data_IF_029115371879
#
_entry.id   IF_029115371879
#
_cell.length_a   1.000
_cell.length_b   1.000
_cell.length_c   1.000
_cell.angle_alpha   90.00
_cell.angle_beta   90.00
_cell.angle_gamma   90.00
#
_symmetry.space_group_name_H-M   'P 1'
#
loop_
_entity.id
_entity.type
_entity.pdbx_description
1 polymer ?
#
# COMPACT_ATOMS: atom_id res chain seq x y z
N UNK A 1 6.43 -17.95 -19.84
CA UNK A 1 7.19 -16.81 -19.05
C UNK A 1 6.89 -16.54 -17.55
N UNK A 2 7.79 -16.57 -16.42
CA UNK A 2 7.91 -16.15 -14.99
C UNK A 2 6.59 -14.65 -15.49
N UNK A 3 5.90 -14.94 -14.41
CA UNK A 3 5.08 -13.77 -14.00
C UNK A 3 5.75 -12.79 -13.40
N UNK A 4 5.04 -11.58 -14.13
CA UNK A 4 5.68 -10.14 -13.34
C UNK A 4 5.22 -9.77 -12.06
N UNK A 5 6.45 -9.52 -11.05
CA UNK A 5 6.33 -8.83 -10.10
C UNK A 5 4.82 -7.87 -9.51
N UNK A 6 4.89 -7.11 -10.40
CA UNK A 6 2.98 -5.99 -10.15
C UNK A 6 2.55 -7.00 -10.41
N UNK A 7 1.97 -8.57 -11.13
CA UNK A 7 0.65 -9.10 -11.12
C UNK A 7 0.79 -10.02 -10.04
N UNK A 8 1.83 -10.13 -9.35
CA UNK A 8 1.96 -11.24 -8.29
C UNK A 8 1.36 -10.02 -6.78
N UNK A 9 1.99 -8.74 -7.31
CA UNK A 9 1.16 -8.03 -5.96
C UNK A 9 0.05 -7.68 -6.15
N UNK A 10 -0.23 -7.32 -7.33
CA UNK A 10 -2.22 -7.38 -7.66
C UNK A 10 -2.81 -8.67 -7.41
N UNK A 11 -2.21 -9.74 -7.42
CA UNK A 11 -2.86 -11.30 -6.76
C UNK A 11 -3.51 -11.03 -5.50
N UNK A 12 -2.28 -10.17 -4.56
CA UNK A 12 -2.15 -10.43 -3.50
C UNK A 12 -2.99 -9.00 -2.89
N UNK A 13 -2.81 -7.94 -3.20
CA UNK A 13 -4.34 -7.18 -3.05
C UNK A 13 -5.58 -7.28 -3.10
N UNK A 14 -5.74 -8.46 -4.49
CA UNK A 14 -7.53 -8.27 -4.64
C UNK A 14 -7.69 -8.88 -3.41
N UNK A 15 -7.45 -9.91 -2.83
CA UNK A 15 -8.00 -11.07 -2.12
C UNK A 15 -8.42 -9.68 -0.83
N UNK A 16 -7.81 -8.56 -0.25
CA UNK A 16 -7.82 -7.59 0.65
C UNK A 16 -9.00 -6.63 -0.15
N UNK A 17 -9.52 -6.37 -1.45
CA UNK A 17 -10.41 -5.84 -1.69
C UNK A 17 -11.86 -5.63 -1.83
N UNK A 18 -12.73 -5.63 0.08
CA UNK A 18 -14.05 -6.07 -0.48
C UNK A 18 -14.97 -4.99 -1.39
N UNK A 19 -15.64 -5.20 -1.75
CA UNK A 19 -16.81 -4.06 -2.63
C UNK A 19 -16.45 -2.75 -1.97
N UNK A 20 -16.86 -1.62 -2.52
CA UNK A 20 -17.11 -0.61 -2.48
C UNK A 20 -16.30 -0.20 -0.96
N UNK A 21 -14.87 -0.51 -1.30
CA UNK A 21 -13.93 0.13 -0.63
C UNK A 21 -13.52 1.02 -1.13
N UNK A 22 -12.58 2.01 -0.28
CA UNK A 22 -11.42 3.12 -0.80
C UNK A 22 -10.00 1.79 -0.81
N UNK A 23 -9.22 2.58 -1.95
CA UNK A 23 -7.65 2.58 -2.21
C UNK A 23 -6.94 3.25 -2.32
N UNK A 24 -5.81 3.40 -2.07
CA UNK A 24 -4.37 4.45 -2.16
C UNK A 24 -3.90 3.46 -3.40
N UNK A 25 -3.36 4.51 -4.30
CA UNK A 25 -2.26 4.14 -5.03
C UNK A 25 -1.33 5.64 -4.86
N UNK A 26 -0.23 5.39 -4.24
CA UNK A 26 0.93 6.54 -3.42
C UNK A 26 2.16 7.17 -4.79
N UNK A 27 1.71 6.24 -5.63
CA UNK A 27 2.48 6.34 -6.98
C UNK A 27 2.44 6.38 -8.32
N UNK A 28 1.43 7.27 -8.84
CA UNK A 28 0.49 7.02 -10.13
C UNK A 28 1.35 6.44 -11.03
N UNK A 29 2.23 7.04 -11.44
CA UNK A 29 3.21 6.97 -12.70
C UNK A 29 2.21 6.00 -14.07
N UNK A 30 2.24 5.11 -14.68
CA UNK A 30 2.23 5.20 -16.01
C UNK A 30 0.14 4.75 -15.53
N UNK A 31 0.21 4.64 -14.45
CA UNK A 31 -1.80 4.29 -13.97
C UNK A 31 -2.11 2.88 -13.90
N UNK A 32 -0.82 1.48 -14.29
CA UNK A 32 -1.46 0.83 -14.04
C UNK A 32 -1.55 -0.19 -11.96
N UNK A 33 -1.22 0.19 -11.43
CA UNK A 33 -1.58 -0.14 -10.35
C UNK A 33 -3.23 0.71 -9.67
N UNK A 34 -2.90 2.09 -10.34
CA UNK A 34 -4.58 2.67 -9.95
C UNK A 34 -5.83 2.35 -11.04
N UNK A 35 -5.59 1.76 -12.09
CA UNK A 35 -6.33 0.84 -13.19
C UNK A 35 -6.57 -0.59 -12.28
N UNK A 36 -5.88 -1.02 -11.52
CA UNK A 36 -6.17 -2.29 -10.92
C UNK A 36 -7.00 -2.05 -10.10
N UNK A 37 -6.60 -1.13 -9.07
CA UNK A 37 -7.14 -0.71 -8.03
C UNK A 37 -8.48 -0.26 -8.11
N UNK A 38 -9.09 1.10 -8.91
CA UNK A 38 -10.25 1.10 -9.62
C UNK A 38 -11.52 -0.02 -10.38
N UNK A 39 -11.03 -0.54 -10.36
CA UNK A 39 -12.14 -2.44 -11.10
C UNK A 39 -11.67 -3.11 -9.74
N UNK A 40 -10.79 -3.26 -8.43
CA UNK A 40 -11.10 -4.10 -7.99
C UNK A 40 -12.05 -3.30 -6.81
N UNK A 41 -12.26 -2.29 -6.21
CA UNK A 41 -13.01 -1.49 -5.47
C UNK A 41 -14.67 -1.38 -5.93
N UNK A 42 -14.27 -1.71 -7.04
CA UNK A 42 -16.05 -2.15 -7.65
C UNK A 42 -16.51 -0.25 -7.77
N UNK A 43 -17.75 -0.37 -8.00
CA UNK A 43 -18.85 1.29 -8.43
C UNK A 43 -18.88 1.48 -7.89
N UNK A 44 -19.15 1.20 -6.45
CA UNK A 44 -18.76 2.45 -5.35
C UNK A 44 -17.93 2.70 -4.67
N UNK A 45 -16.76 2.04 -4.89
CA UNK A 45 -15.85 2.23 -4.45
C UNK A 45 -14.63 3.48 -4.77
N UNK A 46 -13.90 3.83 -4.10
CA UNK A 46 -13.23 4.94 -4.68
C UNK A 46 -11.85 4.80 -4.41
N UNK A 47 -10.85 5.14 -5.53
CA UNK A 47 -9.28 5.08 -4.98
C UNK A 47 -8.56 6.75 -5.06
N UNK A 48 -7.94 7.01 -4.44
CA UNK A 48 -6.91 8.56 -4.02
C UNK A 48 -5.53 7.29 -5.16
N UNK A 49 -5.38 8.27 -5.98
CA UNK A 49 -3.92 8.30 -6.84
C UNK A 49 -3.13 9.39 -6.78
N UNK A 50 -1.84 9.47 -5.98
CA UNK A 50 -0.85 10.37 -5.49
C UNK A 50 0.31 10.26 -6.83
N UNK A 51 0.65 12.02 -7.26
CA UNK A 51 2.14 11.48 -7.79
C UNK A 51 2.63 12.79 -7.88
N UNK A 52 3.73 13.44 -7.88
CA UNK A 52 4.43 14.58 -8.00
C UNK A 52 4.60 15.13 -9.23
N UNK A 53 4.69 13.84 -10.15
CA UNK A 53 4.48 14.88 -11.74
C UNK A 53 3.28 14.77 -12.50
N UNK A 54 3.29 15.77 -12.92
CA UNK A 54 1.83 16.31 -14.00
C UNK A 54 1.52 15.32 -15.05
N UNK A 55 2.82 14.91 -15.46
CA UNK A 55 2.61 14.02 -16.60
C UNK A 55 2.44 12.77 -16.27
N UNK A 56 2.80 12.37 -15.25
CA UNK A 56 1.93 11.10 -14.75
C UNK A 56 0.87 10.64 -14.35
N UNK A 57 0.31 12.01 -14.09
CA UNK A 57 -1.52 11.85 -13.74
C UNK A 57 -2.04 12.21 -15.07
N UNK A 58 -1.26 12.55 -15.65
CA UNK A 58 -1.75 12.66 -17.33
C UNK A 58 -2.23 11.47 -17.84
N UNK A 59 -1.33 10.91 -18.22
CA UNK A 59 -1.34 8.82 -18.63
C UNK A 59 -2.04 8.79 -17.83
N UNK A 60 -1.86 8.21 -16.21
CA UNK A 60 -2.94 7.66 -15.51
C UNK A 60 -4.68 8.23 -15.71
N UNK A 61 -4.81 9.58 -16.03
CA UNK A 61 -6.14 9.73 -16.43
C UNK A 61 -6.52 9.21 -17.80
N UNK A 62 -5.73 9.40 -19.14
CA UNK A 62 -5.89 8.45 -19.80
C UNK A 62 -6.34 7.45 -19.91
N UNK A 63 -5.67 6.74 -19.22
CA UNK A 63 -5.79 5.17 -18.92
C UNK A 63 -7.21 4.84 -18.52
N UNK A 64 -6.85 5.30 -17.86
CA UNK A 64 -8.41 5.76 -16.62
C UNK A 64 -9.76 5.79 -17.54
N UNK A 65 -9.58 6.80 -18.49
CA UNK A 65 -10.48 7.02 -19.38
C UNK A 65 -10.77 6.08 -20.33
N UNK A 66 -9.76 5.59 -20.90
CA UNK A 66 -9.87 4.49 -21.66
C UNK A 66 -10.67 3.30 -21.51
N UNK A 67 -11.14 2.87 -20.03
CA UNK A 67 -11.48 1.85 -19.34
C UNK A 67 -12.87 2.23 -18.91
N UNK A 68 -12.94 3.30 -19.01
CA UNK A 68 -14.83 4.02 -17.76
C UNK A 68 -14.48 4.06 -16.67
N UNK A 69 -12.90 3.98 -15.91
CA UNK A 69 -13.25 4.04 -14.92
C UNK A 69 -12.70 4.98 -14.06
N UNK A 70 -12.60 6.58 -14.80
CA UNK A 70 -12.04 7.52 -14.22
C UNK A 70 -13.11 8.24 -12.87
N UNK A 71 -14.49 8.20 -13.21
CA UNK A 71 -15.25 8.59 -12.06
C UNK A 71 -14.53 8.34 -10.70
N UNK A 72 -14.38 6.62 -10.63
CA UNK A 72 -13.76 6.03 -9.59
C UNK A 72 -13.01 6.92 -8.70
N UNK A 73 -11.74 7.70 -9.66
CA UNK A 73 -10.42 7.75 -8.89
C UNK A 73 -10.15 9.38 -8.86
N UNK A 74 -9.85 10.13 -7.63
CA UNK A 74 -9.16 10.83 -7.73
C UNK A 74 -7.57 11.28 -7.57
N UNK A 75 -7.53 11.87 -8.80
CA UNK A 75 -6.20 11.98 -9.11
C UNK A 75 -5.28 13.44 -8.74
N UNK A 76 -4.28 13.42 -7.71
CA UNK A 76 -3.60 14.44 -6.71
C UNK A 76 -2.38 14.63 -7.17
N UNK A 77 -1.94 15.71 -7.77
CA UNK A 77 -0.75 16.56 -7.86
C UNK A 77 -0.36 16.68 -6.70
N UNK A 78 0.40 15.84 -5.73
CA UNK A 78 1.82 15.84 -4.74
C UNK A 78 2.37 14.68 -4.44
N UNK A 79 3.05 15.56 -3.43
CA UNK A 79 3.80 14.42 -2.55
C UNK A 79 3.14 13.31 -1.51
N UNK A 80 3.77 12.13 -1.52
CA UNK A 80 2.50 11.16 -0.91
C UNK A 80 3.23 11.02 0.62
N UNK A 81 3.96 11.88 1.07
CA UNK A 81 4.26 11.88 2.28
C UNK A 81 3.26 13.22 3.13
N UNK A 82 2.41 13.63 2.43
CA UNK A 82 0.57 14.03 2.48
C UNK A 82 -0.84 13.49 1.96
N UNK A 83 -0.25 11.94 2.20
CA UNK A 83 -1.15 10.95 2.25
C UNK A 83 -2.22 11.26 3.17
N UNK A 84 -1.85 11.44 4.33
CA UNK A 84 -3.00 11.64 5.63
C UNK A 84 -4.08 12.84 5.57
N UNK A 85 -2.99 13.76 4.73
CA UNK A 85 -3.95 15.21 4.62
C UNK A 85 -4.88 15.01 3.36
N UNK A 86 -4.15 14.62 2.42
CA UNK A 86 -5.55 14.31 1.41
C UNK A 86 -6.43 12.91 1.62
N UNK A 87 -6.31 12.27 2.14
CA UNK A 87 -7.35 11.31 2.82
C UNK A 87 -8.48 11.91 3.65
N UNK A 88 -8.27 13.11 4.18
CA UNK A 88 -8.92 13.73 4.98
C UNK A 88 -9.36 14.52 4.16
N UNK A 89 -9.59 15.32 3.20
CA UNK A 89 -9.69 16.17 2.03
C UNK A 89 -10.42 15.99 1.58
N UNK A 90 -10.36 14.31 0.80
CA UNK A 90 -10.86 13.90 -0.09
C UNK A 90 -12.25 13.01 0.98
N UNK A 91 -12.09 13.13 2.13
CA UNK A 91 -13.26 12.17 3.14
C UNK A 91 -13.45 11.18 2.72
N UNK A 92 -12.08 10.19 2.31
CA UNK A 92 -11.92 8.65 2.19
C UNK A 92 -11.97 8.12 3.74
N UNK A 93 -12.82 7.04 3.09
CA UNK A 93 -13.10 6.24 4.29
C UNK A 93 -12.82 4.27 3.92
N UNK A 94 -12.81 4.02 4.92
CA UNK A 94 -12.85 2.07 4.80
C UNK A 94 -11.32 1.71 3.31
N UNK A 95 -10.06 2.05 4.15
CA UNK A 95 -9.46 2.31 3.11
C UNK A 95 -8.98 0.77 3.40
N UNK A 96 -8.90 -0.40 2.25
CA UNK A 96 -8.39 -1.81 2.40
C UNK A 96 -7.05 -1.76 1.62
N UNK A 97 -6.43 -1.24 0.67
CA UNK A 97 -5.03 -1.31 0.10
C UNK A 97 -4.05 -0.23 0.18
N UNK A 98 -3.04 0.12 0.09
CA UNK A 98 -2.33 0.73 -0.51
C UNK A 98 -1.31 0.10 -0.95
N UNK A 99 -0.78 0.76 -2.03
CA UNK A 99 0.22 0.44 -3.09
C UNK A 99 1.71 1.41 -2.97
N UNK A 100 2.54 1.15 -3.18
CA UNK A 100 3.73 1.98 -3.56
C UNK A 100 4.67 1.20 -4.67
N UNK A 101 4.85 1.89 -5.49
CA UNK A 101 5.93 1.40 -6.54
C UNK A 101 6.99 2.25 -6.60
N UNK A 102 8.08 2.38 -6.28
CA UNK A 102 9.11 3.21 -5.42
C UNK A 102 10.17 3.21 -6.57
N UNK A 103 11.17 4.23 -6.53
CA UNK A 103 12.02 4.58 -8.02
C UNK A 103 11.43 5.74 -8.92
N UNK A 104 11.93 5.72 -10.26
CA UNK A 104 11.14 6.72 -11.27
C UNK A 104 10.09 6.90 -12.34
N UNK A 105 9.21 7.40 -12.35
CA UNK A 105 8.40 7.44 -13.62
C UNK A 105 8.57 6.78 -14.98
N UNK A 106 8.38 5.67 -15.42
CA UNK A 106 8.90 5.11 -16.64
C UNK A 106 8.51 6.12 -17.74
N UNK A 107 9.33 6.95 -18.88
CA UNK A 107 8.74 7.24 -20.18
C UNK A 107 9.28 8.90 -19.27
N UNK A 108 9.24 9.04 -18.05
CA UNK A 108 9.36 10.45 -17.37
C UNK A 108 10.85 11.02 -16.86
N UNK A 109 11.01 12.01 -16.23
CA UNK A 109 12.46 12.50 -15.81
C UNK A 109 12.66 11.48 -15.13
N UNK A 110 14.15 11.11 -15.40
CA UNK A 110 14.04 9.69 -14.12
C UNK A 110 15.15 10.43 -12.89
N UNK A 111 15.66 11.54 -13.07
CA UNK A 111 15.89 12.38 -12.18
C UNK A 111 15.10 12.75 -11.11
N UNK A 112 13.52 12.85 -11.13
CA UNK A 112 12.66 12.36 -10.15
C UNK A 112 12.28 11.28 -9.39
N UNK A 113 13.05 10.79 -8.17
CA UNK A 113 12.70 9.52 -7.82
C UNK A 113 12.02 10.19 -6.31
N UNK A 114 11.41 8.59 -5.68
CA UNK A 114 11.34 8.55 -4.11
C UNK A 114 12.62 8.97 -4.02
N UNK A 115 12.10 9.49 -2.14
CA UNK A 115 12.88 9.60 -1.43
C UNK A 115 12.76 8.96 -0.54
N UNK A 116 13.88 8.90 1.05
CA UNK A 116 14.00 7.92 1.72
C UNK A 116 12.75 8.86 2.72
N UNK A 117 13.24 9.75 3.37
CA UNK A 117 12.08 11.08 4.31
C UNK A 117 10.93 10.60 3.36
N UNK A 118 10.56 11.06 2.35
CA UNK A 118 9.16 11.16 2.00
C UNK A 118 8.32 9.84 1.87
N UNK A 119 9.16 8.23 1.76
CA UNK A 119 8.73 7.32 1.55
C UNK A 119 7.82 6.67 2.83
N UNK A 120 9.44 7.27 3.60
CA UNK A 120 9.14 6.81 5.27
C UNK A 120 7.96 7.28 5.58
N UNK A 121 7.91 8.83 5.29
CA UNK A 121 6.64 9.44 6.24
C UNK A 121 5.30 8.68 5.79
N UNK A 122 5.20 8.50 3.98
CA UNK A 122 4.29 7.68 3.57
C UNK A 122 3.72 6.64 3.91
N UNK A 123 4.96 5.75 4.29
CA UNK A 123 3.85 4.18 4.61
C UNK A 123 4.28 4.50 6.49
N UNK A 124 4.46 5.37 6.83
CA UNK A 124 3.80 5.37 8.55
C UNK A 124 2.58 5.89 8.65
N UNK A 125 1.97 6.72 7.63
CA UNK A 125 0.67 6.89 7.49
C UNK A 125 -0.25 6.13 6.85
N UNK A 126 0.57 5.34 5.90
CA UNK A 126 -0.57 4.38 5.30
C UNK A 126 -0.81 3.17 6.53
N UNK A 127 0.30 2.72 7.28
CA UNK A 127 0.05 1.82 8.25
C UNK A 127 -0.73 2.17 9.12
N UNK A 128 -0.67 3.37 9.53
CA UNK A 128 -2.35 3.99 9.93
C UNK A 128 -3.18 3.98 9.79
N UNK A 129 -3.42 4.61 8.48
CA UNK A 129 -5.01 4.42 7.84
C UNK A 129 -5.59 2.91 7.89
N UNK A 130 -4.29 1.55 7.36
CA UNK A 130 -4.89 0.69 7.10
C UNK A 130 -5.18 -0.20 8.80
N UNK A 131 -4.55 0.08 9.72
CA UNK A 131 -4.88 -0.20 10.93
C UNK A 131 -5.73 -0.03 11.55
N UNK A 132 -6.94 1.35 11.31
CA UNK A 132 -8.08 1.66 11.35
C UNK A 132 -9.00 0.15 11.07
N UNK A 133 -9.28 -0.31 9.63
CA UNK A 133 -10.05 -0.77 8.85
C UNK A 133 -9.45 -2.57 9.04
N UNK A 134 -8.37 -2.95 8.75
CA UNK A 134 -7.31 -3.46 8.43
C UNK A 134 -7.07 -3.01 7.04
N UNK A 135 -6.15 -4.21 6.44
CA UNK A 135 -6.01 -4.42 5.06
C UNK A 135 -4.58 -4.43 4.20
N UNK A 136 -4.49 -4.25 3.18
CA UNK A 136 -2.99 -4.59 2.73
C UNK A 136 -2.38 -3.96 2.03
N UNK A 137 -0.34 -3.57 2.67
CA UNK A 137 -0.04 -2.23 2.44
C UNK A 137 1.10 -3.33 1.19
N UNK A 138 1.35 -2.94 0.18
CA UNK A 138 2.24 -3.51 -1.16
C UNK A 138 3.24 -2.18 -1.11
N UNK A 139 4.56 -2.80 -1.14
CA UNK A 139 5.78 -1.87 -1.52
C UNK A 139 6.94 -2.59 -2.73
N UNK A 140 6.74 -1.91 -3.86
CA UNK A 140 7.16 -2.54 -5.04
C UNK A 140 9.39 -1.57 -4.78
N UNK A 141 10.13 -2.24 -4.92
CA UNK A 141 11.33 -1.24 -4.22
C UNK A 141 12.21 -1.86 -6.01
N UNK A 142 12.48 -0.73 -6.25
CA UNK A 142 13.48 -1.11 -7.36
C UNK A 142 15.08 -0.69 -7.07
N UNK A 143 15.49 -1.49 -6.52
CA UNK A 143 17.69 -1.12 -6.44
C UNK A 143 18.15 -0.51 -7.56
N UNK A 144 18.03 -1.04 -8.54
CA UNK A 144 19.17 -0.63 -10.67
C UNK A 144 19.28 0.61 -10.11
N UNK A 145 18.60 1.61 -10.02
CA UNK A 145 18.75 3.09 -9.59
C UNK A 145 20.32 3.93 -8.99
N UNK A 146 20.03 4.92 -9.09
CA UNK A 146 20.84 5.66 -8.19
C UNK A 146 20.15 5.93 -6.88
N UNK A 147 20.68 5.85 -5.80
CA UNK A 147 19.33 5.22 -4.68
C UNK A 147 18.35 4.93 -4.42
N UNK A 148 17.91 3.80 -5.25
CA UNK A 148 17.20 2.59 -4.96
C UNK A 148 17.52 1.67 -3.78
N UNK A 149 18.82 1.25 -3.89
CA UNK A 149 19.36 0.25 -3.09
C UNK A 149 19.15 0.63 -1.88
N UNK A 150 19.46 2.13 -1.26
CA UNK A 150 19.42 2.70 0.25
C UNK A 150 17.93 2.82 0.46
N UNK A 151 17.21 3.23 -0.69
CA UNK A 151 15.76 3.28 0.06
C UNK A 151 15.10 1.98 0.50
N UNK A 152 15.65 1.15 -0.90
CA UNK A 152 15.15 -0.51 -0.51
C UNK A 152 14.99 -1.38 1.07
N UNK A 153 16.67 -0.42 1.32
CA UNK A 153 16.91 -1.22 2.81
C UNK A 153 16.29 -0.22 3.74
N UNK A 154 16.19 1.08 3.46
CA UNK A 154 15.87 1.52 4.91
C UNK A 154 13.89 1.63 4.91
N UNK A 155 13.39 1.32 3.82
CA UNK A 155 12.07 0.45 3.61
C UNK A 155 11.83 -0.95 4.22
N UNK A 156 12.63 -1.79 4.12
CA UNK A 156 12.61 -2.86 4.86
C UNK A 156 12.70 -2.61 6.16
N UNK A 157 13.95 -2.04 6.69
CA UNK A 157 14.33 -1.87 7.96
C UNK A 157 12.69 -1.00 9.08
N UNK A 158 12.14 0.21 8.47
CA UNK A 158 11.47 0.51 8.91
C UNK A 158 9.55 -0.61 8.74
N UNK A 159 9.63 -1.65 8.06
CA UNK A 159 8.83 -2.42 7.68
C UNK A 159 9.00 -3.20 8.72
N UNK A 160 10.28 -3.71 8.83
CA UNK A 160 10.35 -5.16 10.07
C UNK A 160 10.46 -4.10 11.59
N UNK A 161 10.57 -3.13 11.51
CA UNK A 161 10.62 -2.42 12.80
C UNK A 161 8.83 -2.11 13.56
N UNK A 162 8.29 -1.57 12.59
CA UNK A 162 6.50 -1.93 12.19
C UNK A 162 5.57 -2.54 12.21
N UNK A 163 6.01 -3.75 12.13
CA UNK A 163 5.36 -5.14 12.09
C UNK A 163 5.80 -5.82 13.60
N UNK A 164 6.93 -5.13 14.10
CA UNK A 164 7.65 -5.73 15.69
C UNK A 164 6.60 -4.99 16.62
N UNK A 165 6.24 -3.55 16.14
CA UNK A 165 5.24 -2.68 17.64
C UNK A 165 3.78 -2.29 17.09
N UNK A 166 3.84 -3.28 16.19
CA UNK A 166 1.69 -3.28 16.79
C UNK A 166 1.41 -3.95 17.74
N UNK A 167 0.54 -3.20 18.36
CA UNK A 167 0.11 -3.81 19.72
C UNK A 167 -0.73 -5.06 19.27
N UNK A 168 -0.15 -5.90 19.95
CA UNK A 168 -0.90 -7.62 19.97
C UNK A 168 -2.15 -7.19 20.28
N UNK A 169 -3.19 -8.12 20.49
CA UNK A 169 -4.66 -8.06 20.99
C UNK A 169 -4.32 -8.25 22.45
N UNK A 170 -3.51 -8.58 22.98
CA UNK A 170 -3.23 -8.37 24.58
C UNK A 170 -2.74 -6.95 25.08
N UNK A 171 -2.30 -6.50 24.30
CA UNK A 171 -1.76 -5.02 24.68
C UNK A 171 -2.83 -3.45 24.63
N UNK A 172 -4.24 -4.22 23.77
CA UNK A 172 -5.90 -3.06 23.61
C UNK A 172 -6.20 -3.30 25.11
N UNK A 173 -5.53 -3.88 25.91
CA UNK A 173 -6.03 -3.30 27.22
C UNK A 173 -5.78 -2.95 28.15
N UNK A 174 -4.95 -1.67 27.68
CA UNK A 174 -4.58 -0.78 28.34
C UNK A 174 -5.35 0.46 28.30
N UNK A 175 -5.56 1.01 29.53
CA UNK A 175 -6.88 1.90 29.87
C UNK A 175 -6.28 3.51 29.88
N UNK A 176 -5.27 2.87 29.34
CA UNK A 176 -4.18 4.82 28.98
C UNK A 176 -4.78 5.21 27.27
N UNK A 177 -5.21 4.24 26.26
CA UNK A 177 -6.00 4.53 25.17
C UNK A 177 -7.17 4.78 25.12
N UNK A 178 -8.09 5.15 26.24
CA UNK A 178 -9.42 5.04 26.38
C UNK A 178 -9.88 6.53 25.95
N UNK A 179 -8.66 7.54 26.08
CA UNK A 179 -9.04 9.11 26.15
C UNK A 179 -9.14 9.25 24.33
N UNK A 180 -8.28 8.89 24.23
CA UNK A 180 -8.22 8.78 21.95
C UNK A 180 -9.69 7.89 21.39
N UNK A 181 -10.27 7.17 22.10
CA UNK A 181 -10.91 6.39 21.28
C UNK A 181 -12.48 7.20 21.81
N UNK A 182 -12.19 8.35 22.44
CA UNK A 182 -13.92 8.66 22.81
C UNK A 182 -14.46 10.41 21.84
N UNK A 183 -13.90 9.79 20.15
CA UNK A 183 -14.61 10.62 19.43
C UNK A 183 -15.83 10.67 19.27
N UNK A 184 -16.78 11.31 18.79
CA UNK A 184 -18.05 11.29 19.10
C UNK A 184 -18.70 10.45 17.74
N UNK A 185 -17.80 10.31 17.06
CA UNK A 185 -17.75 10.03 15.44
C UNK A 185 -18.26 8.41 15.30
N UNK A 186 -17.98 7.25 16.86
CA UNK A 186 -17.99 5.67 16.40
C UNK A 186 -19.49 5.44 17.37
N UNK A 187 -20.54 6.14 17.82
CA UNK A 187 -21.86 5.30 18.27
C UNK A 187 -22.29 5.08 17.02
N UNK A 188 -21.93 3.93 16.37
CA UNK A 188 -22.69 2.55 15.93
C UNK A 188 -22.03 1.74 15.60
N UNK A 189 -22.43 0.46 15.56
CA UNK A 189 -22.25 -0.68 15.23
C UNK A 189 -21.08 -1.67 16.50
N UNK A 190 -22.22 -1.99 17.20
CA UNK A 190 -22.04 -3.32 18.25
C UNK A 190 -23.19 -3.82 18.32
N UNK A 191 -22.79 -5.07 17.27
CA UNK A 191 -23.89 -6.16 17.60
C UNK A 191 -23.18 -7.43 16.66
N UNK A 192 -22.40 -8.63 17.50
CA UNK A 192 -22.64 -10.06 17.51
C UNK A 192 -21.71 -10.58 16.63
N UNK A 193 -20.80 -11.14 16.57
CA UNK A 193 -20.49 -12.74 16.78
C UNK A 193 -19.28 -12.99 17.21
N UNK A 194 -19.68 -14.27 17.69
CA UNK A 194 -18.88 -15.35 18.85
C UNK A 194 -18.09 -16.11 17.66
N UNK A 195 -16.52 -16.04 17.88
CA UNK A 195 -16.13 -17.34 17.18
C UNK A 195 -14.75 -17.87 18.04
N UNK A 196 -15.39 -18.67 18.54
CA UNK A 196 -14.03 -19.58 18.85
C UNK A 196 -12.62 -19.85 18.39
N UNK A 197 -11.97 -20.18 19.82
CA UNK A 197 -10.68 -20.21 20.04
C UNK A 197 -9.86 -21.41 18.97
N UNK A 198 -9.28 -21.55 17.89
CA UNK A 198 -8.69 -21.95 17.17
C UNK A 198 -7.39 -21.55 17.29
N UNK A 199 -6.45 -22.50 17.30
CA UNK A 199 -4.70 -22.08 17.36
C UNK A 199 -4.10 -21.22 16.17
N UNK A 200 -3.59 -20.16 16.82
CA UNK A 200 -3.24 -18.63 16.05
C UNK A 200 -1.56 -19.50 15.85
N UNK A 201 -1.02 -19.38 15.01
CA UNK A 201 0.35 -19.68 14.41
C UNK A 201 0.82 -18.50 14.48
N UNK A 202 2.18 -18.23 15.65
CA UNK A 202 2.61 -16.77 16.13
C UNK A 202 4.03 -17.03 14.72
N UNK A 203 4.57 -16.13 13.93
CA UNK A 203 5.38 -15.96 13.58
C UNK A 203 5.85 -15.25 12.32
N UNK A 204 6.71 -14.30 11.86
CA UNK A 204 6.86 -13.43 11.06
C UNK A 204 7.50 -14.93 9.79
N UNK A 205 6.60 -14.51 8.90
CA UNK A 205 7.19 -16.19 7.44
C UNK A 205 7.52 -15.09 6.37
N UNK A 206 9.00 -14.71 6.99
CA UNK A 206 9.89 -14.70 5.72
C UNK A 206 10.02 -15.69 4.87
N UNK A 207 8.92 -15.80 3.43
CA UNK A 207 9.11 -16.59 2.22
C UNK A 207 9.74 -15.66 1.53
N UNK A 208 10.71 -16.18 1.16
CA UNK A 208 11.88 -15.82 -0.04
C UNK A 208 10.96 -16.81 -1.02
N UNK A 209 10.36 -16.12 -2.13
CA UNK A 209 9.84 -16.66 -3.16
C UNK A 209 11.15 -16.34 -4.26
N UNK A 210 11.84 -17.47 -4.55
CA UNK A 210 12.91 -17.43 -5.25
C UNK A 210 12.08 -18.00 -6.68
N UNK A 211 12.75 -16.79 -7.69
CA UNK A 211 12.30 -16.60 -8.89
C UNK A 211 13.41 -17.28 -10.17
N UNK A 212 13.28 -18.15 -11.17
CA UNK A 212 14.35 -18.64 -11.64
C UNK A 212 14.97 -17.82 -12.25
N UNK A 213 14.84 -16.20 -12.14
CA UNK A 213 16.13 -15.87 -12.00
C UNK A 213 16.27 -15.21 -10.93
N UNK A 214 17.79 -14.83 -10.27
CA UNK A 214 18.65 -14.68 -9.24
C UNK A 214 18.14 -13.50 -8.90
N UNK A 215 17.60 -12.33 -9.50
CA UNK A 215 17.14 -10.91 -9.25
C UNK A 215 16.60 -10.37 -8.46
N UNK A 216 15.59 -11.30 -7.57
CA UNK A 216 14.06 -11.19 -7.32
C UNK A 216 14.39 -11.58 -5.69
N UNK A 217 13.92 -10.56 -4.56
CA UNK A 217 13.63 -11.56 -2.96
C UNK A 217 12.56 -10.64 -3.19
N UNK A 218 11.77 -11.43 -2.40
CA UNK A 218 9.84 -10.79 -2.13
C UNK A 218 10.35 -11.03 -0.66
N UNK A 219 10.19 -10.21 0.10
CA UNK A 219 10.39 -10.04 2.02
C UNK A 219 8.10 -10.41 1.82
N UNK A 220 8.27 -11.10 2.81
CA UNK A 220 6.54 -10.89 3.01
C UNK A 220 6.70 -10.84 4.49
N UNK A 221 6.29 -9.60 4.88
CA UNK A 221 5.91 -9.32 6.56
C UNK A 221 4.55 -9.03 6.91
N UNK A 222 4.38 -10.33 7.61
CA UNK A 222 2.67 -10.38 8.01
C UNK A 222 2.99 -9.67 9.55
N UNK A 223 2.09 -8.95 9.51
CA UNK A 223 2.13 -8.18 11.25
C UNK A 223 1.62 -9.29 12.09
N UNK A 224 1.77 -9.65 13.45
CA UNK A 224 1.36 -10.46 14.31
C UNK A 224 -0.06 -10.15 15.04
N UNK A 225 -0.62 -8.73 14.76
CA UNK A 225 -1.96 -8.29 14.70
C UNK A 225 -2.76 -9.34 14.16
N UNK A 226 -3.76 -10.07 15.03
CA UNK A 226 -4.93 -10.79 14.61
C UNK A 226 -5.58 -9.86 13.60
N UNK A 227 -6.00 -8.64 13.49
CA UNK A 227 -6.57 -7.59 12.67
C UNK A 227 -5.87 -6.78 11.91
N UNK A 228 -4.07 -6.67 12.10
CA UNK A 228 -3.37 -5.67 11.71
C UNK A 228 -3.00 -5.81 10.04
N UNK A 229 -2.33 -4.84 9.46
CA UNK A 229 -2.58 -4.74 8.03
C UNK A 229 -1.60 -5.39 7.73
N UNK A 230 -1.78 -6.53 6.32
CA UNK A 230 -0.68 -7.24 6.13
C UNK A 230 0.37 -6.64 5.04
N UNK A 231 1.37 -6.78 5.48
CA UNK A 231 2.53 -6.32 4.40
C UNK A 231 3.63 -7.18 3.31
N UNK A 232 3.51 -6.54 2.16
CA UNK A 232 4.23 -6.98 1.04
C UNK A 232 5.28 -6.19 0.35
N UNK A 233 6.54 -6.69 0.79
CA UNK A 233 7.88 -5.71 0.46
C UNK A 233 8.66 -6.95 -0.76
N UNK A 234 8.25 -6.10 -2.08
CA UNK A 234 8.83 -6.87 -3.30
C UNK A 234 10.08 -5.79 -3.62
N UNK A 235 11.49 -6.36 -3.66
CA UNK A 235 12.59 -5.96 -3.79
C UNK A 235 13.32 -6.62 -4.62
N UNK A 236 13.32 -5.51 -5.98
CA UNK A 236 14.17 -5.91 -7.22
C UNK A 236 15.26 -5.37 -7.39
N UNK A 237 16.70 -6.26 -7.83
CA UNK A 237 17.71 -5.84 -8.31
C UNK A 237 18.25 -4.92 -9.76
N UNK A 238 16.67 -5.38 -10.52
CA UNK A 238 16.96 -4.96 -11.88
C UNK A 238 15.97 -3.61 -11.80
N UNK A 239 16.03 -3.14 -13.05
CA UNK A 239 14.81 -1.88 -13.00
C UNK A 239 13.99 -2.52 -15.12
N UNK A 240 14.31 -3.58 -14.83
CA UNK A 240 14.08 -4.21 -16.42
C UNK A 240 12.24 -4.23 -16.25
N UNK A 241 11.70 -4.61 -15.42
CA UNK A 241 10.17 -4.34 -15.28
C UNK A 241 9.70 -3.24 -15.23
N UNK A 242 10.30 -2.21 -14.50
CA UNK A 242 10.04 -0.89 -14.44
C UNK A 242 10.07 -0.39 -15.97
N UNK A 243 11.18 -0.34 -16.03
CA UNK A 243 11.42 0.33 -17.84
C UNK A 243 10.03 -0.60 -19.08
N UNK A 244 10.10 -1.64 -18.80
CA UNK A 244 8.48 -2.14 -19.58
C UNK A 244 6.67 -2.15 -19.09
N UNK A 245 6.42 -1.19 -17.85
CA UNK A 245 5.95 -0.66 -17.03
C UNK A 245 5.29 0.54 -18.39
#
# INVERSE_FOLDING_TARGET
MTKPLTAIAHERIADSLPPACSAIDATAGNGHDTLFLAHGVGPHGRVLSIDIQSTALEQTRRRLQQHGLLERVTLIQGDHRNMRDFVEQQGLDNIRAVMFNLGYHPGGNKEITTQVPSTLSALAAALDILSANGGTLSVMAYRGHEGGAHEADEVKRFLERSSKNLPGVEDAMNQSLEASWRHPWRHDLHNGADYGAGEFFRGTLEREIATPQNECKLDVLETQSLNGPVLYLFSLNSNEERDNE
#
